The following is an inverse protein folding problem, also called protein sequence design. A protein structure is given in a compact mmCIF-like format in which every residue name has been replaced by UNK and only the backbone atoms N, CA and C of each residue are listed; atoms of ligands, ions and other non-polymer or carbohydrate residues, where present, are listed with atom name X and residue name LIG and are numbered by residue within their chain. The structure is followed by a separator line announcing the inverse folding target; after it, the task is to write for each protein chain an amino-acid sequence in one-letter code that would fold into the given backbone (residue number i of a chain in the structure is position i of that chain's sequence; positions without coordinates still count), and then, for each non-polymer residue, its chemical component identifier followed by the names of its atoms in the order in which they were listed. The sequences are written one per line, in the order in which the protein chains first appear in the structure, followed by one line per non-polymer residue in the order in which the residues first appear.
data_IF_345847247713
#
_entry.id   IF_345847247713
#
_cell.length_a   1.000
_cell.length_b   1.000
_cell.length_c   1.000
_cell.angle_alpha   90.00
_cell.angle_beta   90.00
_cell.angle_gamma   90.00
#
_symmetry.space_group_name_H-M   'P 1'
#
loop_
_entity.id
_entity.type
_entity.pdbx_description
1 polymer ?
#
# COMPACT_ATOMS: atom_id res chain seq x y z
N UNK A 1 2.25 -28.93 -12.14
CA UNK A 1 1.24 -27.83 -11.45
C UNK A 1 0.46 -28.67 -10.02
N UNK A 2 1.29 -27.88 -9.01
CA UNK A 2 0.17 -28.93 -7.94
C UNK A 2 -0.58 -27.33 -7.31
N UNK A 3 -1.46 -27.47 -6.76
CA UNK A 3 -2.69 -26.48 -6.40
C UNK A 3 -1.83 -25.97 -5.33
N UNK A 4 -1.94 -24.43 -5.20
CA UNK A 4 -1.84 -23.55 -4.34
C UNK A 4 -2.53 -24.30 -3.10
N UNK A 5 -2.43 -24.41 -1.55
CA UNK A 5 -3.42 -24.23 -0.65
C UNK A 5 -4.06 -23.28 -0.26
N UNK A 6 -4.32 -22.66 -1.65
CA UNK A 6 -5.27 -21.03 -1.12
C UNK A 6 -6.94 -21.38 -0.27
N UNK A 7 -6.77 -23.06 -0.24
CA UNK A 7 -8.05 -23.41 0.37
C UNK A 7 -7.69 -23.86 1.76
N UNK A 8 -8.40 -23.09 3.21
CA UNK A 8 -8.20 -23.70 4.72
C UNK A 8 -9.88 -24.38 5.03
N UNK A 9 -10.05 -25.29 5.34
CA UNK A 9 -10.92 -25.70 5.88
C UNK A 9 -11.57 -25.36 7.57
N UNK A 10 -12.46 -25.21 7.18
CA UNK A 10 -13.36 -24.53 8.99
C UNK A 10 -12.45 -25.43 9.74
N UNK A 11 -12.49 -27.36 9.21
CA UNK A 11 -11.81 -28.35 10.18
C UNK A 11 -10.62 -27.82 10.44
N UNK A 12 -9.74 -27.78 9.36
CA UNK A 12 -8.04 -27.71 9.47
C UNK A 12 -8.12 -26.27 11.01
N UNK A 13 -9.00 -25.10 10.37
CA UNK A 13 -8.90 -23.98 11.60
C UNK A 13 -9.70 -24.30 13.03
N UNK A 14 -10.28 -24.73 13.31
CA UNK A 14 -10.72 -25.39 14.53
C UNK A 14 -9.43 -26.23 15.30
N UNK A 15 -9.23 -26.98 14.62
CA UNK A 15 -8.20 -28.07 14.79
C UNK A 15 -6.62 -27.30 15.69
N UNK A 16 -6.39 -26.15 14.44
CA UNK A 16 -5.14 -25.66 14.63
C UNK A 16 -5.41 -24.69 15.98
N UNK A 17 -7.00 -24.07 16.30
CA UNK A 17 -7.14 -23.22 17.35
C UNK A 17 -7.38 -24.40 18.42
N UNK A 18 -7.72 -25.55 18.38
CA UNK A 18 -7.52 -26.21 19.34
C UNK A 18 -6.33 -26.57 19.76
N UNK A 19 -5.50 -26.66 19.38
CA UNK A 19 -3.58 -26.87 19.30
C UNK A 19 -3.28 -25.47 20.07
N UNK A 20 -3.54 -24.04 19.94
CA UNK A 20 -3.19 -23.15 20.66
C UNK A 20 -3.65 -22.85 21.96
N UNK A 21 -4.54 -23.25 21.99
CA UNK A 21 -5.52 -23.37 23.27
C UNK A 21 -4.71 -24.29 24.20
N UNK A 22 -4.46 -25.78 24.09
CA UNK A 22 -3.93 -26.77 24.56
C UNK A 22 -2.50 -26.49 24.84
N UNK A 23 -1.60 -25.52 24.24
CA UNK A 23 -0.49 -24.61 24.31
C UNK A 23 -0.48 -23.53 25.55
N UNK A 24 -1.65 -23.42 25.88
CA UNK A 24 -2.05 -22.15 26.91
C UNK A 24 -1.77 -21.02 26.18
N UNK A 25 -1.97 -20.66 25.06
CA UNK A 25 -1.86 -19.54 24.01
C UNK A 25 -3.59 -18.78 24.80
N UNK A 26 -3.74 -17.12 24.74
CA UNK A 26 -5.03 -17.20 24.89
C UNK A 26 -5.81 -16.65 24.00
N UNK A 27 -7.02 -16.42 24.31
CA UNK A 27 -7.99 -16.50 23.11
C UNK A 27 -7.87 -15.08 22.32
N UNK A 28 -7.25 -14.04 22.64
CA UNK A 28 -6.87 -12.83 22.43
C UNK A 28 -5.20 -12.99 21.37
N UNK A 29 -4.68 -13.67 22.07
CA UNK A 29 -3.24 -13.86 21.01
C UNK A 29 -3.38 -14.66 20.08
N UNK A 30 -4.80 -16.04 19.93
CA UNK A 30 -5.34 -16.87 18.96
C UNK A 30 -5.99 -15.85 17.89
N UNK A 31 -6.55 -15.19 18.29
CA UNK A 31 -7.01 -14.05 17.11
C UNK A 31 -6.08 -13.59 16.30
N UNK A 32 -5.11 -12.80 17.09
CA UNK A 32 -3.99 -12.11 16.64
C UNK A 32 -2.77 -13.22 15.40
N UNK A 33 -2.84 -14.41 15.74
CA UNK A 33 -1.91 -15.46 15.14
C UNK A 33 -2.87 -15.71 13.88
N UNK A 34 -4.12 -15.75 13.82
CA UNK A 34 -5.41 -15.93 12.74
C UNK A 34 -5.31 -15.03 11.92
N UNK A 35 -5.14 -13.64 12.15
CA UNK A 35 -4.97 -12.69 10.91
C UNK A 35 -3.60 -12.92 10.69
N UNK A 36 -2.16 -12.77 11.25
CA UNK A 36 -1.04 -13.28 11.02
C UNK A 36 -0.71 -14.34 9.75
N UNK A 37 -2.18 -15.57 9.71
CA UNK A 37 -1.96 -17.07 9.39
C UNK A 37 -2.82 -16.97 7.92
N UNK A 38 -3.63 -16.07 7.94
CA UNK A 38 -4.24 -15.61 6.83
C UNK A 38 -3.45 -14.54 6.13
N UNK A 39 -2.82 -13.25 6.15
CA UNK A 39 -1.82 -13.23 5.56
C UNK A 39 -2.01 -11.26 5.92
N UNK A 40 -1.48 -11.07 6.49
CA UNK A 40 -1.37 -9.37 6.79
C UNK A 40 0.00 -9.28 5.50
N UNK A 41 -0.68 -8.49 4.16
CA UNK A 41 0.16 -8.67 3.37
C UNK A 41 0.79 -7.41 3.36
N UNK A 42 0.32 -6.29 4.07
CA UNK A 42 1.29 -4.86 4.26
C UNK A 42 2.16 -5.34 4.90
N UNK A 43 2.06 -6.32 5.96
CA UNK A 43 3.94 -6.29 6.29
C UNK A 43 4.60 -7.84 5.99
N UNK A 44 4.36 -8.31 4.67
CA UNK A 44 5.01 -9.24 4.21
C UNK A 44 5.88 -8.69 3.04
N UNK A 45 6.99 -9.12 2.26
CA UNK A 45 7.94 -8.55 1.82
C UNK A 45 7.81 -9.72 0.47
N UNK A 46 8.37 -9.44 -0.66
CA UNK A 46 7.88 -10.09 -2.09
C UNK A 46 7.95 -11.81 -1.88
N UNK A 47 8.53 -12.40 -1.05
CA UNK A 47 8.74 -13.39 -0.81
C UNK A 47 7.37 -14.39 0.10
N UNK A 48 6.51 -13.31 0.27
CA UNK A 48 5.32 -13.44 1.24
C UNK A 48 5.85 -13.85 2.86
N UNK A 49 6.83 -13.41 3.25
CA UNK A 49 7.18 -13.53 4.22
C UNK A 49 6.98 -12.83 5.59
N UNK A 50 6.83 -12.70 6.20
CA UNK A 50 7.15 -11.79 7.11
C UNK A 50 8.49 -10.94 8.16
N UNK A 51 9.14 -10.16 7.75
CA UNK A 51 10.52 -9.97 8.37
C UNK A 51 10.78 -8.82 9.31
N UNK A 52 12.38 -9.41 9.71
CA UNK A 52 12.03 -9.18 11.43
C UNK A 52 12.34 -7.48 11.27
N UNK A 53 12.47 -6.69 10.26
CA UNK A 53 12.26 -5.49 10.19
C UNK A 53 10.64 -4.78 10.67
N UNK A 54 9.83 -5.83 10.25
CA UNK A 54 8.51 -5.37 10.66
C UNK A 54 7.97 -5.93 11.61
N UNK A 55 8.78 -6.39 12.77
CA UNK A 55 7.82 -7.11 13.42
C UNK A 55 7.77 -6.17 14.84
N UNK A 56 8.26 -4.82 15.05
CA UNK A 56 8.17 -4.03 15.70
C UNK A 56 6.43 -3.15 15.23
N UNK A 57 6.39 -2.98 14.19
CA UNK A 57 5.05 -2.64 13.27
C UNK A 57 3.72 -3.38 13.40
N UNK A 58 4.34 -5.12 13.66
CA UNK A 58 3.08 -5.87 13.05
C UNK A 58 2.97 -6.09 14.88
N UNK A 59 3.50 -5.88 15.84
CA UNK A 59 3.24 -6.20 17.46
C UNK A 59 2.99 -4.79 17.87
N UNK A 60 2.51 -3.71 17.15
CA UNK A 60 2.07 -2.65 17.13
C UNK A 60 0.84 -2.30 16.72
N UNK A 61 0.05 -2.94 15.40
CA UNK A 61 -0.74 -3.14 14.81
C UNK A 61 -1.70 -4.49 15.53
N UNK A 62 -1.06 -5.24 15.88
CA UNK A 62 -1.72 -6.82 16.49
C UNK A 62 -1.80 -6.25 18.03
N UNK A 63 -1.36 -4.43 18.87
CA UNK A 63 -1.47 -4.51 19.97
C UNK A 63 -0.70 -5.88 21.15
N UNK A 64 0.34 -6.05 20.32
CA UNK A 64 1.09 -7.24 21.32
C UNK A 64 1.66 -6.04 22.36
N UNK A 65 2.52 -6.91 23.79
CA UNK A 65 2.74 -5.67 24.84
C UNK A 65 4.57 -5.31 23.57
N UNK A 66 5.50 -6.28 23.16
CA UNK A 66 6.12 -5.23 22.42
C UNK A 66 6.44 -7.01 21.18
N UNK A 67 7.52 -6.60 20.58
CA UNK A 67 7.96 -7.49 19.18
C UNK A 67 8.45 -8.80 20.29
N UNK A 68 8.89 -8.67 21.22
CA UNK A 68 9.42 -10.21 21.61
C UNK A 68 8.16 -11.06 22.02
N UNK A 69 7.12 -10.45 22.35
CA UNK A 69 6.16 -11.24 22.84
C UNK A 69 5.22 -11.83 21.84
N UNK A 70 5.38 -11.02 20.02
CA UNK A 70 5.25 -11.02 18.95
C UNK A 70 5.65 -12.95 18.57
N UNK A 71 7.30 -13.06 18.67
CA UNK A 71 8.18 -13.71 18.14
C UNK A 71 7.71 -14.89 19.06
N UNK A 72 7.76 -14.73 20.49
CA UNK A 72 7.30 -16.00 21.60
C UNK A 72 6.07 -16.62 21.01
N UNK A 73 4.66 -16.04 20.61
CA UNK A 73 3.66 -15.88 20.58
C UNK A 73 3.74 -16.78 18.64
N UNK A 74 4.17 -16.60 17.92
CA UNK A 74 4.75 -16.96 16.81
C UNK A 74 5.42 -18.64 17.12
N UNK A 75 6.43 -18.34 17.81
CA UNK A 75 7.19 -19.81 17.95
C UNK A 75 6.28 -21.03 18.80
N UNK A 76 5.67 -20.34 19.64
CA UNK A 76 5.13 -21.16 20.65
C UNK A 76 4.00 -21.85 20.06
N UNK A 77 2.86 -21.15 19.01
CA UNK A 77 1.75 -21.45 18.10
C UNK A 77 2.52 -22.72 17.44
N UNK A 78 3.56 -22.86 16.54
CA UNK A 78 3.92 -23.92 15.89
C UNK A 78 3.37 -24.08 14.47
N UNK A 79 2.47 -23.01 13.76
CA UNK A 79 2.06 -23.02 13.00
C UNK A 79 3.00 -22.19 12.13
N UNK A 80 3.76 -21.57 12.04
CA UNK A 80 4.26 -20.54 11.28
C UNK A 80 6.16 -21.32 10.51
N UNK A 81 6.40 -21.32 9.36
CA UNK A 81 7.37 -21.66 9.58
C UNK A 81 8.58 -20.19 9.82
N UNK A 82 9.69 -20.71 10.58
CA UNK A 82 10.57 -19.64 10.68
C UNK A 82 11.83 -19.49 10.27
N UNK A 83 12.56 -18.60 9.79
CA UNK A 83 13.91 -18.59 9.21
C UNK A 83 14.53 -17.51 10.81
N UNK A 84 15.70 -18.43 10.84
CA UNK A 84 16.39 -18.12 12.04
C UNK A 84 17.27 -16.55 11.86
N UNK A 85 18.09 -15.90 12.24
CA UNK A 85 18.36 -14.81 12.13
C UNK A 85 19.53 -14.28 13.44
N UNK A 86 20.63 -13.94 13.39
CA UNK A 86 21.39 -13.60 14.07
C UNK A 86 21.12 -12.27 14.45
N UNK A 87 20.29 -12.24 15.54
CA UNK A 87 19.31 -10.79 16.06
C UNK A 87 18.89 -11.07 17.40
N UNK A 88 18.53 -10.31 18.16
CA UNK A 88 18.13 -9.94 19.71
C UNK A 88 16.60 -11.23 19.59
N UNK A 89 16.59 -11.50 18.54
CA UNK A 89 14.61 -12.14 18.44
C UNK A 89 15.30 -13.52 17.91
N UNK A 90 16.64 -13.99 17.59
CA UNK A 90 16.86 -15.33 17.08
C UNK A 90 15.99 -15.51 15.80
N UNK A 91 15.22 -14.71 15.01
CA UNK A 91 14.28 -14.77 13.84
C UNK A 91 14.39 -14.11 12.95
N UNK A 92 15.12 -14.15 11.69
CA UNK A 92 14.86 -13.06 10.77
C UNK A 92 14.00 -12.54 9.78
N UNK A 93 13.39 -14.21 9.77
CA UNK A 93 11.52 -13.79 9.21
C UNK A 93 10.59 -14.86 10.03
N UNK A 94 9.55 -15.06 9.65
CA UNK A 94 8.46 -15.98 9.56
C UNK A 94 7.70 -15.99 8.12
N UNK A 95 6.68 -17.25 8.20
CA UNK A 95 5.86 -17.06 7.56
C UNK A 95 4.35 -17.55 7.57
N UNK A 96 3.57 -17.69 7.18
CA UNK A 96 2.09 -18.82 7.17
C UNK A 96 3.12 -19.80 5.95
N UNK A 97 2.44 -21.00 6.05
CA UNK A 97 2.43 -22.60 5.13
C UNK A 97 0.96 -21.79 3.95
N UNK A 98 0.46 -21.16 4.77
CA UNK A 98 -0.37 -20.96 3.50
C UNK A 98 -0.24 -19.78 2.20
N UNK A 99 0.80 -19.53 2.23
CA UNK A 99 1.53 -18.06 1.54
C UNK A 99 2.79 -18.88 1.16
N UNK A 100 3.29 -19.71 1.55
CA UNK A 100 4.50 -19.93 1.03
C UNK A 100 4.99 -21.69 0.85
N UNK A 101 4.98 -22.53 -0.40
CA UNK A 101 5.17 -23.58 -0.90
C UNK A 101 6.33 -23.98 0.16
N UNK A 102 6.16 -25.07 0.77
CA UNK A 102 6.93 -26.11 1.26
C UNK A 102 8.32 -26.11 -0.33
N UNK A 103 9.25 -25.69 -0.13
CA UNK A 103 10.55 -26.00 -0.74
C UNK A 103 11.04 -27.56 -0.49
N UNK A 104 10.93 -28.40 -1.29
CA UNK A 104 11.54 -29.62 -1.50
C UNK A 104 13.10 -29.49 -1.30
N UNK A 105 14.42 -29.23 -0.83
CA UNK A 105 15.61 -29.62 -0.85
C UNK A 105 15.96 -30.35 -2.16
N UNK A 106 16.56 -29.55 -3.16
CA UNK A 106 18.08 -29.31 -3.11
C UNK A 106 18.27 -28.81 -4.86
N UNK A 107 19.48 -28.17 -4.86
CA UNK A 107 20.35 -27.85 -6.12
C UNK A 107 19.68 -27.39 -6.95
N UNK A 108 20.32 -26.57 -7.95
CA UNK A 108 21.45 -26.12 -9.06
C UNK A 108 21.30 -24.78 -9.20
N UNK A 109 22.47 -24.54 -10.15
CA UNK A 109 22.62 -22.97 -10.34
C UNK A 109 21.87 -22.38 -11.52
N UNK A 110 22.02 -20.76 -11.41
CA UNK A 110 22.01 -19.76 -12.30
C UNK A 110 20.84 -19.72 -13.21
N UNK A 111 19.89 -19.06 -13.57
CA UNK A 111 21.03 -17.88 -14.57
C UNK A 111 19.65 -17.10 -14.41
N UNK A 112 20.07 -15.13 -14.39
CA UNK A 112 19.14 -14.21 -14.29
C UNK A 112 18.46 -14.11 -15.62
N UNK A 113 17.35 -13.73 -16.08
CA UNK A 113 17.42 -12.46 -16.94
C UNK A 113 16.81 -11.13 -16.59
N UNK A 114 17.00 -10.44 -17.59
CA UNK A 114 17.05 -8.65 -17.81
C UNK A 114 15.27 -8.84 -18.52
N UNK A 115 14.48 -7.73 -18.35
CA UNK A 115 14.01 -7.14 -19.38
C UNK A 115 12.91 -5.92 -18.73
N UNK A 116 13.60 -5.33 -18.83
CA UNK A 116 13.00 -3.79 -18.30
C UNK A 116 11.37 -3.42 -19.20
N UNK A 117 9.89 -3.53 -18.43
CA UNK A 117 8.96 -2.98 -19.40
C UNK A 117 9.21 -1.52 -20.23
N UNK A 118 9.46 -1.36 -21.15
CA UNK A 118 9.26 -0.74 -22.46
C UNK A 118 7.91 -0.30 -22.13
N UNK A 119 7.12 0.98 -21.07
CA UNK A 119 6.04 1.62 -21.13
C UNK A 119 6.47 3.05 -20.79
N UNK A 120 5.42 3.50 -21.18
CA UNK A 120 5.51 5.46 -21.37
C UNK A 120 4.68 5.81 -20.15
N UNK A 121 4.98 4.98 -19.01
CA UNK A 121 4.02 5.76 -17.60
C UNK A 121 4.57 6.73 -17.00
N UNK A 122 4.88 7.95 -17.05
CA UNK A 122 5.61 9.00 -16.30
C UNK A 122 5.02 10.16 -16.96
N UNK A 123 3.53 10.74 -16.64
CA UNK A 123 3.30 12.20 -16.76
C UNK A 123 3.42 13.24 -16.13
N UNK A 124 4.83 12.91 -16.59
CA UNK A 124 5.27 14.58 -15.83
C UNK A 124 5.29 15.72 -17.01
N UNK A 125 4.06 16.15 -17.18
CA UNK A 125 2.82 17.11 -18.09
C UNK A 125 3.49 16.94 -19.44
N UNK A 126 3.01 16.24 -19.98
CA UNK A 126 2.68 15.82 -21.38
C UNK A 126 1.93 17.52 -21.86
N UNK A 127 3.13 18.52 -21.78
CA UNK A 127 2.53 20.22 -23.01
C UNK A 127 1.36 19.22 -23.42
N UNK A 128 0.26 19.55 -22.97
CA UNK A 128 -0.88 20.03 -24.20
C UNK A 128 -0.43 21.06 -25.04
N UNK A 129 -0.23 20.62 -26.47
CA UNK A 129 -0.22 21.28 -27.64
C UNK A 129 -1.28 22.03 -27.51
N UNK A 130 -1.17 23.25 -26.30
CA UNK A 130 -2.21 24.31 -26.41
C UNK A 130 -2.09 25.05 -27.98
N UNK A 131 -1.93 25.02 -28.79
CA UNK A 131 -2.33 25.66 -29.91
C UNK A 131 -3.53 25.78 -30.05
N UNK A 132 -4.22 26.66 -29.10
CA UNK A 132 -5.22 27.87 -29.67
C UNK A 132 -5.09 28.48 -27.75
N UNK A 133 -4.79 29.67 -27.76
CA UNK A 133 -4.94 31.05 -27.38
C UNK A 133 -3.88 32.04 -27.55
N UNK A 134 -3.92 32.49 -28.45
CA UNK A 134 -3.43 34.11 -28.96
C UNK A 134 -4.47 34.96 -27.99
N UNK A 135 -4.04 35.29 -26.48
CA UNK A 135 -4.19 36.26 -26.16
C UNK A 135 -3.14 37.45 -26.17
N UNK A 136 -2.77 38.12 -26.86
CA UNK A 136 -1.61 39.12 -26.49
C UNK A 136 -1.79 39.35 -24.94
N UNK A 137 -0.92 39.54 -24.51
CA UNK A 137 -1.10 40.17 -22.76
C UNK A 137 0.52 39.51 -22.18
N UNK A 138 1.18 40.71 -21.11
CA UNK A 138 2.79 40.22 -20.82
C UNK A 138 2.64 39.16 -20.17
N UNK A 139 3.06 38.02 -20.36
CA UNK A 139 3.57 36.72 -19.78
C UNK A 139 4.29 37.47 -18.42
N UNK A 140 3.78 37.11 -17.09
CA UNK A 140 4.46 37.73 -16.34
C UNK A 140 6.11 37.28 -16.36
N UNK A 141 7.23 37.41 -15.65
CA UNK A 141 8.48 36.67 -15.61
C UNK A 141 8.39 35.13 -14.34
N UNK A 142 7.24 35.22 -13.48
CA UNK A 142 7.04 34.27 -13.08
C UNK A 142 6.48 33.34 -13.50
N UNK A 143 5.82 33.19 -14.63
CA UNK A 143 4.83 32.28 -15.43
C UNK A 143 6.01 31.49 -16.54
N UNK A 144 6.80 32.59 -17.04
CA UNK A 144 8.32 32.20 -17.95
C UNK A 144 8.98 31.54 -17.12
N UNK A 145 9.28 31.49 -15.67
CA UNK A 145 10.39 30.77 -15.25
C UNK A 145 9.59 29.53 -14.53
N UNK A 146 8.36 29.31 -14.55
CA UNK A 146 7.25 28.32 -14.17
C UNK A 146 7.27 27.45 -15.65
N UNK A 147 7.02 27.43 -16.55
CA UNK A 147 7.57 27.06 -17.93
C UNK A 147 8.52 26.33 -18.56
N UNK A 148 10.11 27.26 -17.87
CA UNK A 148 11.23 26.67 -17.96
C UNK A 148 11.27 25.76 -17.12
N UNK A 149 11.17 26.09 -15.94
CA UNK A 149 11.13 24.77 -15.24
C UNK A 149 10.57 23.09 -15.66
N UNK A 150 9.26 23.40 -15.62
CA UNK A 150 8.64 22.47 -16.08
C UNK A 150 9.17 21.96 -17.50
N UNK A 151 10.00 22.77 -18.54
CA UNK A 151 10.29 22.25 -19.50
C UNK A 151 11.74 21.69 -19.15
N UNK A 152 12.02 21.70 -18.03
CA UNK A 152 13.39 21.24 -17.78
C UNK A 152 13.14 19.82 -17.24
N UNK A 153 12.30 19.37 -16.54
CA UNK A 153 11.75 18.66 -15.55
C UNK A 153 11.14 17.18 -16.92
N UNK A 154 10.74 17.84 -17.96
CA UNK A 154 10.04 17.30 -18.61
C UNK A 154 11.45 16.42 -20.00
N UNK A 155 12.35 17.20 -20.33
CA UNK A 155 13.41 17.36 -20.27
C UNK A 155 14.38 15.86 -20.03
N UNK A 156 14.30 15.78 -19.02
CA UNK A 156 15.09 14.57 -17.66
C UNK A 156 14.43 13.53 -18.00
N UNK A 157 12.87 13.34 -18.07
CA UNK A 157 11.71 12.13 -18.29
C UNK A 157 12.31 11.88 -20.00
N UNK A 158 12.51 12.63 -20.72
CA UNK A 158 12.54 12.16 -22.25
C UNK A 158 14.04 11.56 -22.68
N UNK A 159 14.95 12.38 -21.68
CA UNK A 159 15.93 11.70 -22.08
C UNK A 159 16.44 10.31 -20.65
N UNK A 160 16.46 8.78 -21.60
CA UNK A 160 16.59 7.79 -21.35
C UNK A 160 17.95 7.82 -19.85
N UNK A 161 19.27 8.49 -20.14
CA UNK A 161 19.97 8.40 -19.33
C UNK A 161 20.31 9.01 -18.07
N UNK A 162 19.27 10.60 -18.41
CA UNK A 162 18.94 11.42 -17.52
C UNK A 162 17.80 11.01 -16.32
N UNK A 163 16.78 10.47 -17.41
CA UNK A 163 15.83 9.87 -16.31
C UNK A 163 16.58 8.21 -15.33
N UNK A 164 16.96 7.95 -15.88
CA UNK A 164 17.97 6.59 -15.28
C UNK A 164 18.35 7.07 -14.11
N UNK A 165 19.96 8.37 -14.41
CA UNK A 165 20.16 9.01 -13.38
C UNK A 165 19.39 9.29 -11.94
N UNK A 166 18.64 10.52 -12.45
CA UNK A 166 17.91 10.84 -11.43
C UNK A 166 16.55 10.56 -10.91
N UNK A 167 15.72 9.94 -12.04
CA UNK A 167 14.11 9.76 -11.34
C UNK A 167 14.24 7.76 -10.95
N UNK A 168 15.18 7.19 -11.91
CA UNK A 168 14.99 5.66 -11.44
C UNK A 168 15.54 5.69 -9.70
N UNK A 169 16.82 6.18 -9.03
CA UNK A 169 16.86 5.90 -7.82
C UNK A 169 15.72 6.47 -7.04
N UNK A 170 15.28 7.54 -6.96
CA UNK A 170 14.36 7.91 -6.55
C UNK A 170 13.01 7.48 -6.18
N UNK A 171 12.34 6.92 -7.57
CA UNK A 171 11.89 5.67 -8.27
C UNK A 171 11.57 4.44 -6.99
N UNK A 172 12.90 3.76 -7.33
CA UNK A 172 13.58 2.40 -6.10
C UNK A 172 13.53 2.90 -4.55
N UNK A 173 14.01 4.02 -4.30
CA UNK A 173 13.93 4.68 -3.05
C UNK A 173 12.53 5.04 -2.56
N UNK A 174 11.72 5.19 -2.75
CA UNK A 174 10.40 5.33 -2.57
C UNK A 174 9.62 3.62 -2.53
N UNK A 175 10.19 2.62 -3.38
CA UNK A 175 9.75 1.96 -2.96
C UNK A 175 10.08 0.61 -1.96
N UNK A 176 11.57 1.01 -1.87
CA UNK A 176 12.54 0.33 -0.70
C UNK A 176 11.70 0.27 0.41
N UNK A 177 11.48 1.89 0.93
CA UNK A 177 11.56 2.98 1.98
C UNK A 177 10.17 2.45 2.21
N UNK A 178 9.08 2.42 1.74
CA UNK A 178 7.66 2.36 1.86
C UNK A 178 6.88 1.08 1.26
N UNK A 179 7.76 0.30 1.04
CA UNK A 179 7.42 -0.82 -0.04
C UNK A 179 6.18 -1.00 -0.63
N UNK A 180 6.54 0.36 -1.48
CA UNK A 180 5.01 0.40 -2.46
C UNK A 180 5.37 0.23 -4.01
N UNK A 181 4.11 -0.38 -4.43
CA UNK A 181 4.17 -0.87 -6.05
C UNK A 181 4.73 0.31 -6.86
N UNK A 182 5.15 -0.33 -8.13
CA UNK A 182 5.74 0.57 -8.78
C UNK A 182 5.01 1.86 -9.04
N UNK A 183 3.94 1.80 -9.53
CA UNK A 183 3.12 3.28 -9.92
C UNK A 183 2.48 3.92 -8.57
N UNK A 184 2.74 3.56 -7.41
CA UNK A 184 2.65 4.52 -6.17
C UNK A 184 3.76 5.00 -5.96
N UNK A 185 5.09 4.17 -6.26
CA UNK A 185 6.46 4.79 -6.03
C UNK A 185 6.59 6.32 -7.58
N UNK A 186 5.81 5.57 -8.25
CA UNK A 186 5.73 6.76 -9.61
C UNK A 186 5.09 7.83 -8.85
N UNK A 187 4.16 8.10 -8.51
CA UNK A 187 3.05 8.78 -7.64
C UNK A 187 3.71 9.83 -6.52
N UNK A 188 4.81 9.43 -6.20
CA UNK A 188 5.46 10.19 -5.30
C UNK A 188 6.07 10.80 -6.03
N UNK A 189 6.87 10.16 -6.76
CA UNK A 189 7.93 11.05 -7.86
C UNK A 189 7.25 12.10 -8.34
N UNK A 190 6.02 11.84 -9.29
CA UNK A 190 4.83 12.84 -9.91
C UNK A 190 4.84 14.44 -8.87
N UNK A 191 4.18 13.68 -7.60
CA UNK A 191 3.85 14.93 -6.73
C UNK A 191 5.55 15.88 -6.63
N UNK A 192 6.23 14.87 -6.12
CA UNK A 192 7.77 15.14 -5.67
C UNK A 192 8.23 16.70 -6.34
N UNK A 193 8.58 16.41 -8.28
CA UNK A 193 8.74 16.87 -9.39
C UNK A 193 7.08 18.46 -9.38
N UNK A 194 6.44 18.08 -9.61
CA UNK A 194 5.33 18.80 -10.36
C UNK A 194 5.07 19.84 -8.91
N UNK A 195 4.65 19.65 -7.58
CA UNK A 195 4.31 20.30 -6.03
C UNK A 195 5.75 20.79 -5.47
N UNK A 196 7.01 20.11 -5.51
CA UNK A 196 7.74 20.62 -4.80
C UNK A 196 8.98 21.02 -5.89
N UNK A 197 9.55 20.39 -6.73
CA UNK A 197 10.90 20.99 -7.42
C UNK A 197 10.75 21.94 -8.50
N UNK A 198 9.36 21.97 -9.36
CA UNK A 198 9.25 22.69 -10.10
C UNK A 198 9.02 24.51 -9.32
N UNK A 199 7.96 24.10 -8.39
CA UNK A 199 7.90 25.52 -8.01
C UNK A 199 8.96 26.19 -6.90
N UNK A 200 9.68 24.81 -6.75
CA UNK A 200 11.37 25.64 -5.81
C UNK A 200 12.04 26.19 -7.25
N UNK A 201 12.57 25.80 -8.39
CA UNK A 201 13.38 25.84 -9.35
C UNK A 201 12.95 27.59 -10.08
N UNK A 202 11.28 27.47 -10.48
CA UNK A 202 10.63 28.74 -10.63
C UNK A 202 11.15 29.65 -10.05
N UNK A 203 11.47 29.51 -8.57
CA UNK A 203 11.17 30.91 -8.01
C UNK A 203 12.41 31.47 -7.58
N UNK A 204 13.50 30.71 -8.18
CA UNK A 204 14.75 30.79 -8.17
C UNK A 204 15.14 31.92 -9.38
N UNK A 205 15.91 33.19 -9.32
CA UNK A 205 16.21 34.40 -10.10
C UNK A 205 17.39 33.70 -11.27
N UNK A 206 18.21 32.95 -10.69
CA UNK A 206 19.20 31.82 -11.50
C UNK A 206 19.13 30.91 -12.26
N UNK A 207 18.25 30.21 -12.28
CA UNK A 207 17.62 29.19 -12.72
C UNK A 207 17.87 29.63 -14.28
N UNK A 208 16.84 30.19 -14.51
CA UNK A 208 17.00 30.71 -16.00
C UNK A 208 18.55 31.05 -16.69
N UNK A 209 19.16 31.42 -16.23
CA UNK A 209 20.98 32.00 -16.55
C UNK A 209 21.41 30.51 -16.72
N UNK A 210 21.20 29.72 -15.81
CA UNK A 210 21.73 28.37 -16.17
C UNK A 210 21.53 27.52 -16.75
N UNK A 211 22.42 26.80 -18.00
CA UNK A 211 23.21 26.09 -18.41
C UNK A 211 22.19 24.99 -18.16
N UNK A 212 21.50 23.71 -18.95
CA UNK A 212 20.70 22.19 -18.65
C UNK A 212 21.84 21.59 -17.72
N UNK A 213 23.13 21.45 -18.35
CA UNK A 213 24.11 20.83 -17.00
C UNK A 213 24.22 21.17 -15.72
N UNK A 214 24.22 22.58 -15.60
CA UNK A 214 24.60 23.01 -14.51
C UNK A 214 23.29 23.19 -13.31
N UNK A 215 21.88 23.07 -14.29
CA UNK A 215 20.79 22.52 -13.53
C UNK A 215 20.28 21.16 -12.74
N UNK A 216 20.71 19.85 -13.72
CA UNK A 216 21.82 19.07 -13.19
C UNK A 216 22.42 18.68 -11.89
N UNK A 217 23.33 19.50 -12.12
CA UNK A 217 24.46 19.22 -10.77
C UNK A 217 23.65 19.80 -9.64
N UNK A 218 22.81 20.60 -9.94
CA UNK A 218 21.66 21.56 -8.80
C UNK A 218 21.01 20.69 -8.53
N UNK A 219 20.10 20.11 -9.18
CA UNK A 219 19.10 19.37 -8.50
C UNK A 219 19.76 17.98 -8.10
N UNK A 220 21.21 17.56 -8.76
CA UNK A 220 21.82 16.46 -7.83
C UNK A 220 22.00 16.86 -6.57
N UNK A 221 22.73 18.03 -5.95
CA UNK A 221 23.24 18.65 -4.73
C UNK A 221 22.01 18.75 -3.88
N UNK A 222 20.76 19.28 -4.62
CA UNK A 222 19.72 19.70 -3.89
C UNK A 222 19.29 18.58 -3.00
N UNK A 223 18.78 17.77 -4.01
CA UNK A 223 18.09 16.42 -3.49
C UNK A 223 19.47 15.23 -2.42
N UNK A 224 20.16 15.98 -2.14
CA UNK A 224 21.50 15.25 -0.97
C UNK A 224 21.39 16.32 0.47
N UNK A 225 20.80 17.73 -0.11
CA UNK A 225 20.57 18.80 0.87
C UNK A 225 19.68 18.24 1.40
N UNK A 226 19.55 18.62 2.97
CA UNK A 226 18.60 18.93 4.05
C UNK A 226 17.20 19.35 3.81
N UNK A 227 17.04 20.58 2.93
CA UNK A 227 16.14 20.97 2.12
C UNK A 227 15.57 19.98 1.07
N UNK A 228 16.07 19.09 -0.02
CA UNK A 228 15.58 18.30 -0.91
C UNK A 228 14.85 16.82 -0.01
N UNK A 229 15.93 16.45 1.24
CA UNK A 229 15.39 15.16 2.02
C UNK A 229 13.89 15.66 2.38
N UNK A 230 13.64 16.97 3.09
CA UNK A 230 12.43 16.97 3.63
C UNK A 230 11.23 17.17 2.50
N UNK A 231 11.63 17.61 1.44
CA UNK A 231 10.50 17.46 -0.16
C UNK A 231 10.83 16.28 -0.50
N UNK A 232 11.01 15.06 -0.08
CA UNK A 232 11.57 13.54 -0.49
C UNK A 232 10.32 13.26 0.46
N UNK A 233 10.25 13.56 1.97
CA UNK A 233 9.25 13.14 2.80
C UNK A 233 8.47 13.59 2.40
N UNK A 234 8.33 15.52 2.26
CA UNK A 234 6.64 15.37 1.95
C UNK A 234 6.04 15.10 0.61
N UNK A 235 6.64 14.19 -0.16
CA UNK A 235 6.29 13.92 -1.14
C UNK A 235 5.60 12.06 -0.57
N UNK A 236 6.05 11.62 0.00
CA UNK A 236 6.22 10.04 1.19
C UNK A 236 4.99 10.60 1.68
N UNK A 237 4.49 11.52 1.88
CA UNK A 237 3.48 12.06 3.28
C UNK A 237 2.46 12.06 2.65
N UNK A 238 2.64 13.41 1.34
CA UNK A 238 1.63 13.38 0.87
C UNK A 238 1.04 11.85 -0.39
N UNK A 239 1.76 11.71 -0.90
CA UNK A 239 1.76 10.10 -1.54
C UNK A 239 0.37 8.89 -0.42
N UNK A 240 0.92 8.93 0.72
CA UNK A 240 0.41 8.10 1.81
C UNK A 240 -0.90 9.27 1.87
N UNK A 241 -1.14 10.43 2.39
CA UNK A 241 -2.58 10.48 2.34
C UNK A 241 -3.19 10.52 1.17
N UNK A 242 -2.87 10.80 -0.09
CA UNK A 242 -3.98 10.45 -1.39
C UNK A 242 -4.17 8.87 -1.34
N UNK A 243 -3.56 8.02 -0.64
CA UNK A 243 -4.00 6.75 -0.63
C UNK A 243 -5.11 6.24 0.35
N UNK A 244 -4.78 6.98 1.44
CA UNK A 244 -5.67 6.92 2.27
C UNK A 244 -7.28 7.50 2.19
N UNK A 245 -7.25 8.80 1.37
CA UNK A 245 -8.06 9.51 0.64
C UNK A 245 -9.00 8.57 -0.40
N UNK A 246 -8.32 8.12 -1.08
CA UNK A 246 -8.55 7.08 -2.05
C UNK A 246 -9.28 6.10 -1.84
N UNK A 247 -8.68 5.30 -0.46
CA UNK A 247 -9.27 4.08 -0.14
C UNK A 247 -11.16 4.47 0.85
N UNK A 248 -10.83 5.50 1.80
CA UNK A 248 -12.10 6.24 1.83
C UNK A 248 -13.06 6.98 1.13
N UNK A 249 -13.15 7.41 -0.08
CA UNK A 249 -13.47 7.59 -1.69
C UNK A 249 -14.05 6.14 -1.99
N UNK A 250 -13.26 5.19 -1.92
CA UNK A 250 -13.21 4.23 -3.01
C UNK A 250 -14.23 3.19 -1.76
N UNK A 251 -14.31 3.07 -0.58
CA UNK A 251 -15.06 3.00 0.49
C UNK A 251 -16.67 3.66 0.66
N UNK A 252 -16.76 4.91 0.56
CA UNK A 252 -17.55 5.89 0.57
C UNK A 252 -18.54 5.41 -0.90
N UNK A 253 -17.97 5.66 -1.82
CA UNK A 253 -18.48 4.77 -3.65
C UNK A 253 -19.45 3.81 -2.98
N UNK A 254 -18.68 2.68 -2.48
CA UNK A 254 -19.48 1.45 -1.84
C UNK A 254 -21.01 1.56 -1.59
N UNK A 255 -20.23 2.16 -0.46
CA UNK A 255 -21.71 2.36 0.89
C UNK A 255 -22.44 2.74 -0.16
N UNK A 256 -22.68 3.94 -0.70
CA UNK A 256 -23.37 4.45 -1.48
C UNK A 256 -24.32 3.69 -2.54
N UNK A 257 -23.74 2.19 -2.51
CA UNK A 257 -24.72 1.48 -3.56
C UNK A 257 -25.58 0.90 -3.07
N UNK A 258 -27.00 1.74 -3.19
CA UNK A 258 -28.43 1.08 -2.23
C UNK A 258 -29.27 0.30 -3.50
N UNK A 259 -29.30 -0.39 -4.38
CA UNK A 259 -30.31 -0.96 -5.20
C UNK A 259 -31.03 -1.57 -4.40
N UNK A 260 -31.47 -1.90 -3.27
CA UNK A 260 -32.40 -2.64 -2.90
C UNK A 260 -33.14 -2.06 -1.78
N UNK A 261 -32.59 -1.17 -0.75
CA UNK A 261 -33.49 -0.10 0.10
C UNK A 261 -32.17 0.94 0.64
N UNK A 262 -32.91 1.96 0.89
CA UNK A 262 -31.80 3.00 1.92
C UNK A 262 -30.74 2.06 2.95
N UNK A 263 -31.02 0.73 3.60
CA UNK A 263 -30.90 0.57 4.74
C UNK A 263 -29.78 -0.41 4.75
N UNK A 264 -29.52 -1.25 3.42
CA UNK A 264 -28.61 -1.65 3.01
C UNK A 264 -27.47 -1.35 1.74
N UNK A 265 -25.80 -1.80 2.00
CA UNK A 265 -25.28 -1.60 0.49
C UNK A 265 -24.72 -2.57 0.12
N UNK A 266 -24.82 -2.91 -1.36
CA UNK A 266 -24.23 -3.59 -2.13
C UNK A 266 -22.81 -3.26 -2.53
N UNK A 267 -22.04 -4.52 -2.02
CA UNK A 267 -20.78 -4.43 -3.00
C UNK A 267 -20.81 -4.31 -4.21
N UNK A 268 -20.17 -3.72 -5.39
CA UNK A 268 -20.64 -4.06 -6.56
C UNK A 268 -19.63 -4.85 -7.26
N UNK A 269 -18.73 -5.60 -6.76
CA UNK A 269 -17.74 -6.44 -7.34
C UNK A 269 -18.09 -7.83 -6.95
N UNK A 270 -18.71 -8.04 -5.68
CA UNK A 270 -18.98 -9.45 -5.17
C UNK A 270 -20.45 -9.45 -4.97
N UNK A 271 -21.21 -8.85 -5.08
CA UNK A 271 -22.49 -8.64 -5.05
C UNK A 271 -23.40 -8.64 -3.53
N UNK A 272 -22.31 -8.99 -2.70
CA UNK A 272 -23.16 -8.99 -1.60
C UNK A 272 -23.72 -8.04 -0.92
N UNK A 273 -24.32 -7.89 0.27
CA UNK A 273 -25.51 -7.00 0.37
C UNK A 273 -24.76 -7.21 1.95
N UNK A 274 -24.79 -5.34 2.35
CA UNK A 274 -24.15 -5.74 3.95
C UNK A 274 -24.84 -4.05 4.52
N UNK A 275 -25.00 -4.27 5.98
CA UNK A 275 -25.06 -3.12 6.44
C UNK A 275 -24.49 -2.57 7.66
N UNK A 276 -24.55 -1.49 8.42
CA UNK A 276 -23.72 -1.16 9.00
C UNK A 276 -24.31 -0.73 10.67
N UNK A 277 -24.02 -1.98 11.37
CA UNK A 277 -24.40 -2.30 12.77
C UNK A 277 -23.73 -1.09 13.69
N UNK A 278 -24.13 -0.82 14.38
CA UNK A 278 -23.55 0.28 15.72
C UNK A 278 -22.79 -0.97 16.44
N UNK A 279 -22.60 -2.10 16.91
CA UNK A 279 -22.04 -2.83 18.15
C UNK A 279 -20.92 -3.68 16.87
N UNK A 280 -21.52 -4.11 15.92
CA UNK A 280 -20.49 -4.95 14.91
C UNK A 280 -20.20 -4.22 13.58
N UNK A 281 -20.47 -3.94 13.49
CA UNK A 281 -19.52 -3.09 12.12
C UNK A 281 -20.45 -3.64 11.30
N UNK A 282 -19.06 -3.82 9.67
CA UNK A 282 -20.16 -3.91 8.99
C UNK A 282 -20.68 -5.50 8.88
N UNK A 283 -22.14 -5.60 8.82
CA UNK A 283 -22.82 -7.24 8.92
C UNK A 283 -23.61 -7.67 7.58
N UNK A 284 -22.44 -8.67 7.14
CA UNK A 284 -23.04 -9.47 6.02
C UNK A 284 -24.82 -9.88 5.96
N UNK A 285 -25.03 -9.68 4.93
CA UNK A 285 -27.01 -9.84 4.74
C UNK A 285 -26.74 -11.03 3.64
N UNK A 286 -27.57 -12.37 4.03
CA UNK A 286 -27.49 -13.13 3.45
C UNK A 286 -28.01 -12.98 2.09
N UNK A 287 -27.80 -13.80 0.64
CA UNK A 287 -28.82 -13.46 -0.73
C UNK A 287 -30.51 -13.92 -0.38
N UNK A 288 -30.58 -15.00 0.53
CA UNK A 288 -31.92 -15.24 0.70
C UNK A 288 -32.47 -14.06 1.60
N UNK A 289 -32.17 -13.28 2.57
CA UNK A 289 -32.76 -12.62 3.82
C UNK A 289 -33.90 -11.28 3.06
N UNK A 290 -34.97 -11.56 3.19
CA UNK A 290 -35.52 -10.14 2.69
C UNK A 290 -35.06 -8.86 2.72
N UNK A 291 -35.34 -7.58 2.07
CA UNK A 291 -34.52 -6.50 1.91
C UNK A 291 -34.70 -5.89 3.99
N UNK A 292 -34.02 -4.95 4.47
CA UNK A 292 -33.48 -4.38 5.39
C UNK A 292 -35.09 -3.80 5.81
N UNK A 293 -35.69 -4.21 6.92
CA UNK A 293 -37.04 -3.61 6.82
C UNK A 293 -36.76 -1.60 7.28
N UNK A 294 -35.68 -1.55 8.11
CA UNK A 294 -35.45 -0.18 8.77
C UNK A 294 -33.86 -0.29 9.20
N UNK A 295 -33.14 1.19 9.33
CA UNK A 295 -32.15 1.38 10.16
C UNK A 295 -32.18 0.32 11.36
N UNK A 296 -32.77 0.23 12.48
CA UNK A 296 -32.81 -0.31 13.46
C UNK A 296 -32.93 -1.78 13.47
N UNK A 297 -33.20 -2.18 12.59
CA UNK A 297 -33.45 -3.97 11.79
C UNK A 297 -31.98 -4.52 12.01
N UNK A 298 -31.99 -5.95 13.06
CA UNK A 298 -31.07 -6.37 13.27
C UNK A 298 -30.80 -7.77 12.65
N UNK A 299 -30.06 -8.33 11.46
CA UNK A 299 -30.15 -9.25 11.01
C UNK A 299 -29.79 -10.63 12.15
N UNK A 300 -30.61 -11.41 12.67
CA UNK A 300 -30.93 -12.54 13.43
C UNK A 300 -30.07 -14.16 12.51
N UNK A 301 -28.62 -14.47 12.50
CA UNK A 301 -28.15 -15.61 11.86
C UNK A 301 -28.95 -16.70 12.73
N UNK A 302 -29.29 -16.62 13.93
CA UNK A 302 -30.10 -17.89 14.28
C UNK A 302 -31.35 -18.83 13.50
N UNK A 303 -32.29 -17.00 13.88
CA UNK A 303 -33.81 -17.62 12.85
C UNK A 303 -33.78 -16.90 11.97
N UNK A 304 -32.72 -16.63 10.91
CA UNK A 304 -32.51 -15.95 9.88
C UNK A 304 -33.75 -15.24 9.57
N UNK A 305 -34.16 -14.31 10.64
CA UNK A 305 -35.34 -13.07 10.37
C UNK A 305 -34.57 -11.79 11.02
N UNK A 306 -35.22 -10.60 10.53
CA UNK A 306 -34.80 -9.54 10.93
C UNK A 306 -35.72 -9.15 12.61
N UNK A 307 -34.91 -8.75 13.49
CA UNK A 307 -34.86 -8.36 14.55
C UNK A 307 -34.94 -7.24 14.97
N UNK A 308 -35.85 -6.40 15.93
CA UNK A 308 -35.96 -5.06 16.16
C UNK A 308 -34.48 -5.10 17.74
N UNK A 309 -33.48 -3.81 17.36
CA UNK A 309 -32.87 -3.69 18.64
C UNK A 309 -34.09 -3.25 19.46
N UNK A 310 -34.13 -4.10 20.59
CA UNK A 310 -34.94 -3.52 21.82
C UNK A 310 -33.84 -2.59 22.68
N UNK A 311 -33.82 -1.70 22.90
CA UNK A 311 -32.92 -0.98 23.65
C UNK A 311 -33.93 -1.11 25.11
#
# INVERSE_FOLDING_TARGET
MKAHKTTLSVRELQKTIGQWKSRKITDSTIAKLLELMLGMTAYMNEDAVYPVENFYDISKALKFKNARYLVEAVRLSGAFGIVPGDNVYGMSSFYSYLWKEKEKTDDSAETLPAKLPQGDIYNIYTIQDNKNNTSSGRISFAEKSLEAARNFFHLINKNPMDKMRIFTPLIDGFQQKEGLAREDACANLVYLVNELLVPYFASQERFMKSTHVGRLCWLSNLLKSAGGLRMLKDATDAGRRQRVQNLADMRGEQRNNHPLCEFEWTDKESGLRFYDDPLEGMVNIPDNAPPRPGAGAEWNVLSGKWGSCEL
#
